data_IF_271465192344
#
_entry.id   IF_271465192344
#
_cell.length_a   1.000
_cell.length_b   1.000
_cell.length_c   1.000
_cell.angle_alpha   90.00
_cell.angle_beta   90.00
_cell.angle_gamma   90.00
#
_symmetry.space_group_name_H-M   'P 1'
#
loop_
_entity.id
_entity.type
_entity.pdbx_description
1 polymer ?
#
# COMPACT_ATOMS: atom_id res chain seq x y z
N UNK A 1 -3.82 -11.84 -6.09
CA UNK A 1 -3.23 -9.99 -6.56
C UNK A 1 -2.27 -10.29 -5.71
N UNK A 2 -1.82 -8.60 -5.64
CA UNK A 2 -1.02 -7.93 -4.41
C UNK A 2 -1.46 -6.84 -3.92
N UNK A 3 -1.54 -6.72 -2.48
CA UNK A 3 -2.00 -4.99 -1.55
C UNK A 3 -0.89 -4.90 -1.65
N UNK A 4 -0.42 -3.56 -1.53
CA UNK A 4 0.03 -2.56 -1.08
C UNK A 4 -0.48 -1.27 -0.40
N UNK A 5 -0.40 -1.72 1.33
CA UNK A 5 -0.86 -0.48 2.40
C UNK A 5 -0.42 -0.01 2.54
N UNK A 6 0.15 1.68 2.85
CA UNK A 6 0.58 2.63 3.79
C UNK A 6 -0.33 3.46 4.45
N UNK A 7 -0.66 3.32 5.30
CA UNK A 7 -1.37 3.81 6.09
C UNK A 7 -0.83 4.88 7.42
N UNK A 8 -1.63 5.86 7.93
CA UNK A 8 -1.08 7.17 8.94
C UNK A 8 -2.53 7.35 9.45
N UNK A 9 -2.34 6.93 11.17
CA UNK A 9 -3.02 7.30 11.66
C UNK A 9 -3.37 8.73 11.97
N UNK A 10 -2.07 9.67 11.43
CA UNK A 10 -1.98 11.30 12.30
C UNK A 10 -2.84 12.01 10.72
N UNK A 11 -2.97 13.26 10.55
CA UNK A 11 -3.48 13.81 10.20
C UNK A 11 -2.32 15.08 9.31
N UNK A 12 -2.81 15.97 8.57
CA UNK A 12 -1.87 16.91 8.11
C UNK A 12 -1.05 17.67 9.51
N UNK A 13 -1.68 18.33 9.69
CA UNK A 13 -1.64 19.14 11.48
C UNK A 13 -1.10 20.05 10.98
N UNK A 14 0.01 20.73 11.13
CA UNK A 14 0.78 22.11 10.55
C UNK A 14 1.39 22.00 9.23
N UNK A 15 1.42 20.83 8.97
CA UNK A 15 1.97 21.00 7.36
C UNK A 15 0.77 21.11 6.07
N UNK A 16 -0.17 21.62 6.75
CA UNK A 16 -1.75 21.55 5.36
C UNK A 16 -1.03 22.65 4.28
N UNK A 17 -0.39 23.84 4.59
CA UNK A 17 0.36 24.99 3.67
C UNK A 17 0.96 23.65 2.64
N UNK A 18 1.58 22.60 3.07
CA UNK A 18 2.90 21.56 2.10
C UNK A 18 2.06 20.50 1.23
N UNK A 19 1.05 20.08 2.46
CA UNK A 19 0.57 19.20 1.61
C UNK A 19 -1.04 19.41 0.91
N UNK A 20 -1.39 20.98 0.57
CA UNK A 20 -2.04 21.69 -0.51
C UNK A 20 -1.60 21.57 -1.68
N UNK A 21 -0.39 21.17 -1.70
CA UNK A 21 0.62 21.53 -2.98
C UNK A 21 0.86 20.14 -3.57
N UNK A 22 1.48 18.95 -2.61
CA UNK A 22 1.36 18.06 -2.94
C UNK A 22 0.79 16.96 -2.84
N UNK A 23 -0.44 17.04 -1.77
CA UNK A 23 -1.21 15.69 -1.93
C UNK A 23 -0.97 14.26 -1.18
N UNK A 24 -1.61 13.35 -1.34
CA UNK A 24 -1.26 11.95 -0.99
C UNK A 24 0.00 11.26 -1.99
N UNK A 25 -0.69 11.30 -3.63
CA UNK A 25 -0.18 10.92 -4.65
C UNK A 25 1.34 11.50 -4.40
N UNK A 26 1.89 12.79 -4.14
CA UNK A 26 3.07 13.31 -4.24
C UNK A 26 3.63 12.63 -3.46
N UNK A 27 3.41 12.76 -2.18
CA UNK A 27 3.80 12.53 -1.01
C UNK A 27 4.29 10.98 -0.35
N UNK A 28 3.18 10.21 -0.88
CA UNK A 28 3.28 8.52 -0.52
C UNK A 28 3.57 7.70 -1.64
N UNK A 29 2.40 7.88 -3.16
CA UNK A 29 2.56 7.16 -3.73
C UNK A 29 3.94 7.01 -4.75
N UNK A 30 3.81 8.48 -5.57
CA UNK A 30 4.81 8.72 -6.56
C UNK A 30 7.06 8.03 -6.14
N UNK A 31 6.24 8.27 -4.39
CA UNK A 31 8.31 7.81 -4.09
C UNK A 31 7.85 6.52 -3.15
N UNK A 32 7.40 6.38 -2.22
CA UNK A 32 7.61 5.22 -1.09
C UNK A 32 6.48 4.34 -2.21
N UNK A 33 5.72 4.18 -2.11
CA UNK A 33 4.77 2.89 -2.31
C UNK A 33 4.96 2.48 -3.69
N UNK A 34 5.66 3.20 -5.30
CA UNK A 34 5.70 2.96 -6.15
C UNK A 34 7.21 1.98 -6.51
N UNK A 35 8.43 2.52 -4.88
CA UNK A 35 9.59 2.03 -4.68
C UNK A 35 9.21 0.60 -4.17
N UNK A 36 7.97 0.49 -3.09
CA UNK A 36 7.80 -1.06 -2.46
C UNK A 36 7.08 -1.48 -3.59
N UNK A 37 6.29 -1.30 -4.59
CA UNK A 37 5.88 -2.14 -5.97
C UNK A 37 6.47 -2.28 -6.56
N UNK A 38 7.95 -1.35 -7.20
CA UNK A 38 9.17 -2.11 -7.57
C UNK A 38 10.04 -3.11 -7.08
N UNK A 39 10.16 -2.67 -5.95
CA UNK A 39 11.00 -4.01 -4.47
C UNK A 39 10.17 -5.29 -5.34
N UNK A 40 8.90 -5.41 -5.08
CA UNK A 40 8.03 -6.46 -4.83
C UNK A 40 8.01 -7.16 -6.30
N UNK A 41 7.56 -6.61 -7.17
CA UNK A 41 7.78 -6.69 -8.59
C UNK A 41 9.11 -6.97 -9.77
N UNK A 42 9.76 -6.48 -9.01
CA UNK A 42 11.01 -6.58 -10.32
C UNK A 42 11.44 -7.95 -10.38
N UNK A 43 12.51 -8.12 -11.65
CA UNK A 43 12.80 -9.67 -12.03
C UNK A 43 14.21 -9.87 -11.03
N UNK A 44 14.62 -11.08 -10.72
CA UNK A 44 15.85 -10.90 -10.62
C UNK A 44 17.02 -10.53 -10.71
N UNK A 45 17.62 -9.68 -10.20
CA UNK A 45 19.07 -9.29 -10.98
C UNK A 45 20.08 -10.51 -11.28
N UNK A 46 20.62 -9.85 -12.42
CA UNK A 46 21.86 -10.99 -12.68
C UNK A 46 22.75 -11.54 -11.59
N UNK A 47 22.97 -9.86 -10.86
CA UNK A 47 24.15 -9.99 -9.81
C UNK A 47 23.28 -8.83 -8.71
N UNK A 48 23.78 -8.89 -7.31
CA UNK A 48 23.48 -8.22 -6.61
C UNK A 48 24.20 -6.82 -6.46
N UNK A 49 24.15 -6.18 -7.40
CA UNK A 49 24.68 -5.18 -7.50
C UNK A 49 23.77 -3.43 -7.85
N UNK A 50 24.55 -2.53 -7.28
CA UNK A 50 23.57 -1.57 -7.08
C UNK A 50 23.08 -1.27 -8.67
N UNK A 51 23.55 -1.00 -9.83
CA UNK A 51 22.88 -0.87 -10.95
C UNK A 51 22.04 -1.94 -11.07
N UNK A 52 21.90 -3.11 -11.20
CA UNK A 52 21.38 -3.85 -12.10
C UNK A 52 20.33 -4.10 -10.82
N UNK A 53 20.42 -4.39 -9.52
CA UNK A 53 18.94 -3.91 -8.54
C UNK A 53 18.40 -2.90 -9.17
N UNK A 54 18.78 -1.57 -9.93
CA UNK A 54 17.98 -0.56 -10.09
C UNK A 54 17.44 -0.12 -11.25
N UNK A 55 18.02 -1.05 -12.29
CA UNK A 55 17.39 -1.62 -13.24
C UNK A 55 16.15 -2.21 -13.65
N UNK A 56 16.27 -3.53 -12.78
CA UNK A 56 15.23 -4.13 -12.52
C UNK A 56 14.12 -3.84 -12.18
N UNK A 57 14.17 -2.59 -10.79
CA UNK A 57 13.35 -1.35 -10.64
C UNK A 57 12.60 -0.77 -11.93
N UNK A 58 14.02 0.21 -12.62
CA UNK A 58 13.52 0.86 -13.54
C UNK A 58 12.72 -0.09 -14.71
N UNK A 59 12.68 -1.20 -14.93
CA UNK A 59 11.72 -2.28 -16.19
C UNK A 59 10.66 -2.44 -15.52
N UNK A 60 9.73 -2.49 -14.50
CA UNK A 60 8.86 -2.64 -13.55
C UNK A 60 8.21 -1.33 -14.55
N UNK A 61 8.81 0.23 -13.74
CA UNK A 61 7.90 1.25 -14.01
C UNK A 61 7.77 1.39 -15.38
N UNK A 62 8.66 1.30 -16.26
CA UNK A 62 8.50 1.26 -17.63
C UNK A 62 7.33 -0.09 -18.08
N UNK A 63 6.97 -1.09 -17.11
CA UNK A 63 6.21 -1.76 -17.63
C UNK A 63 4.64 -1.74 -16.76
N UNK A 64 4.52 -0.52 -16.00
CA UNK A 64 3.21 0.01 -15.35
C UNK A 64 2.56 0.22 -16.36
N UNK A 65 1.41 -0.24 -17.04
CA UNK A 65 0.14 -0.15 -17.72
C UNK A 65 -0.19 1.49 -17.81
N UNK A 66 -0.21 2.48 -18.26
CA UNK A 66 -0.46 3.36 -18.48
C UNK A 66 -2.37 3.52 -17.91
N UNK A 67 -2.53 4.81 -17.29
CA UNK A 67 -4.51 4.63 -16.96
C UNK A 67 -4.52 5.41 -17.87
N UNK A 68 -5.39 4.96 -18.57
CA UNK A 68 -6.00 5.98 -19.68
C UNK A 68 -7.03 6.96 -19.12
N UNK A 69 -7.79 8.27 -19.26
CA UNK A 69 -8.51 9.08 -18.76
C UNK A 69 -9.88 8.54 -18.67
N UNK A 70 -10.60 7.72 -19.31
CA UNK A 70 -11.74 7.07 -19.17
C UNK A 70 -11.60 5.76 -17.99
N UNK A 71 -10.58 5.45 -18.20
CA UNK A 71 -10.72 4.13 -16.67
C UNK A 71 -10.11 5.09 -15.65
N UNK A 72 -9.76 6.40 -15.47
CA UNK A 72 -8.89 6.85 -14.27
C UNK A 72 -10.34 6.93 -12.97
N UNK A 73 -11.56 7.18 -13.41
CA UNK A 73 -12.54 6.63 -12.63
C UNK A 73 -12.69 5.56 -12.28
N UNK A 74 -12.13 4.35 -12.99
CA UNK A 74 -12.21 2.27 -12.29
C UNK A 74 -11.02 2.14 -11.94
N UNK A 75 -10.33 3.03 -11.90
CA UNK A 75 -9.12 2.22 -11.49
C UNK A 75 -8.34 3.30 -10.24
N UNK A 76 -8.85 4.42 -10.13
CA UNK A 76 -7.94 5.07 -8.95
C UNK A 76 -9.13 5.99 -8.15
N UNK A 77 -9.09 6.11 -7.09
CA UNK A 77 -10.08 6.52 -5.86
C UNK A 77 -9.72 7.31 -5.10
N UNK A 78 -9.89 8.94 -4.92
CA UNK A 78 -9.30 9.62 -4.17
C UNK A 78 -10.48 9.53 -3.17
N UNK A 79 -9.52 10.00 -1.89
CA UNK A 79 -10.20 10.58 -0.51
C UNK A 79 -9.83 11.63 -0.09
N UNK A 80 -10.73 12.25 0.39
CA UNK A 80 -10.44 13.29 1.89
C UNK A 80 -10.72 13.56 2.99
N UNK A 81 -9.95 13.37 4.37
CA UNK A 81 -11.09 12.96 5.61
C UNK A 81 -11.60 14.44 5.61
N UNK A 82 -12.54 13.57 6.55
CA UNK A 82 -13.89 14.54 7.01
C UNK A 82 -13.54 14.28 8.84
N UNK A 83 -14.29 15.34 9.28
CA UNK A 83 -14.37 15.48 11.08
C UNK A 83 -14.81 14.29 11.36
N UNK A 84 -14.79 14.12 12.07
CA UNK A 84 -15.66 12.29 13.39
C UNK A 84 -14.72 12.82 14.68
N UNK A 85 -15.64 11.79 15.32
CA UNK A 85 -14.90 11.09 16.35
C UNK A 85 -14.22 9.82 16.43
N UNK A 86 -13.31 10.15 16.69
CA UNK A 86 -12.46 8.91 16.90
C UNK A 86 -11.55 8.61 18.69
N UNK A 87 -12.13 7.63 19.00
CA UNK A 87 -11.84 7.24 20.57
C UNK A 87 -12.22 8.47 21.47
N UNK A 88 -13.04 8.66 21.17
CA UNK A 88 -14.31 9.88 22.10
C UNK A 88 -13.71 11.28 21.88
N UNK A 89 -12.48 11.76 21.22
CA UNK A 89 -12.21 13.06 21.04
C UNK A 89 -12.27 13.55 19.19
N UNK A 90 -12.82 14.55 19.22
CA UNK A 90 -13.30 15.22 17.80
C UNK A 90 -12.03 15.48 17.05
N UNK A 91 -11.98 14.65 16.12
CA UNK A 91 -10.99 15.18 15.02
C UNK A 91 -11.42 15.78 13.68
N UNK A 92 -10.35 17.22 13.54
CA UNK A 92 -10.68 18.26 12.07
C UNK A 92 -11.07 16.99 10.97
N UNK A 93 -11.79 18.06 10.29
CA UNK A 93 -11.42 17.09 8.85
C UNK A 93 -10.74 18.22 8.00
N UNK A 94 -10.08 17.60 6.83
CA UNK A 94 -9.35 17.96 6.32
C UNK A 94 -8.85 19.77 5.68
N UNK A 95 -9.76 20.24 5.56
CA UNK A 95 -10.69 22.14 5.16
C UNK A 95 -10.84 22.56 6.22
N UNK A 96 -10.60 21.54 7.44
CA UNK A 96 -10.57 22.79 8.86
C UNK A 96 -9.01 22.81 9.48
N UNK A 97 -8.49 21.86 8.76
CA UNK A 97 -7.15 22.26 9.17
C UNK A 97 -5.98 23.27 8.79
N UNK A 98 -5.08 23.86 9.57
CA UNK A 98 -4.20 24.56 9.28
C UNK A 98 -3.51 24.95 8.32
N UNK A 99 -3.75 25.88 7.77
CA UNK A 99 -3.23 26.59 6.18
C UNK A 99 -3.84 25.84 4.85
N UNK A 100 -4.61 25.22 5.25
CA UNK A 100 -5.71 24.18 4.17
C UNK A 100 -6.96 25.18 3.55
N UNK A 101 -7.42 25.08 2.15
CA UNK A 101 -8.15 25.90 1.67
C UNK A 101 -9.82 25.73 2.01
N UNK A 102 -10.34 25.89 2.63
CA UNK A 102 -12.09 25.26 2.35
C UNK A 102 -12.85 24.69 1.95
N UNK A 103 -12.17 24.91 0.49
CA UNK A 103 -12.58 24.39 -1.21
C UNK A 103 -11.38 23.40 -1.18
N UNK A 104 -10.60 23.19 -1.01
CA UNK A 104 -9.69 22.12 -1.19
C UNK A 104 -9.71 20.66 -1.94
N UNK A 105 -9.56 20.59 -2.85
CA UNK A 105 -9.92 19.39 -3.33
C UNK A 105 -8.77 18.49 -3.84
N UNK A 106 -7.93 18.96 -2.69
CA UNK A 106 -6.27 17.75 -2.11
C UNK A 106 -6.41 16.64 -2.15
N UNK A 107 -5.93 15.69 -2.10
CA UNK A 107 -6.45 14.47 -1.56
C UNK A 107 -5.79 14.06 -0.66
N UNK A 108 -6.59 13.47 0.67
CA UNK A 108 -5.86 12.75 2.02
C UNK A 108 -5.68 11.43 1.88
N UNK A 109 -6.21 11.34 0.72
CA UNK A 109 -6.37 9.06 0.30
C UNK A 109 -6.20 8.89 -1.24
N UNK A 110 -5.09 7.40 -1.12
CA UNK A 110 -5.43 7.21 -2.47
C UNK A 110 -5.42 5.76 -2.45
N UNK A 111 -6.52 5.23 -3.18
CA UNK A 111 -6.15 3.78 -3.66
C UNK A 111 -6.23 3.75 -4.99
N UNK A 112 -5.42 2.87 -5.54
CA UNK A 112 -4.96 2.24 -7.01
C UNK A 112 -5.31 1.26 -6.93
N UNK A 113 -5.79 0.89 -8.76
CA UNK A 113 -5.63 -0.78 -9.18
C UNK A 113 -4.75 -0.55 -10.77
N UNK A 114 -3.49 -1.06 -10.38
CA UNK A 114 -2.39 -0.97 -11.67
C UNK A 114 -2.33 -2.38 -12.16
N UNK A 115 -1.61 -2.31 -13.04
CA UNK A 115 -1.29 -3.50 -13.91
C UNK A 115 0.09 -3.13 -14.17
N UNK A 116 1.24 -4.20 -14.25
CA UNK A 116 2.34 -4.82 -14.99
C UNK A 116 2.45 -5.25 -16.05
N UNK A 117 2.80 -4.57 -17.49
CA UNK A 117 3.08 -5.39 -18.82
C UNK A 117 4.16 -5.98 -18.70
N UNK A 118 3.98 -6.96 -18.03
CA UNK A 118 5.42 -7.92 -18.38
C UNK A 118 5.26 -9.66 -17.98
N UNK A 119 6.23 -10.75 -18.56
CA UNK A 119 5.91 -12.00 -18.59
C UNK A 119 5.57 -12.30 -17.12
N UNK A 120 5.87 -12.04 -15.77
CA UNK A 120 5.23 -12.50 -14.85
C UNK A 120 4.15 -11.90 -14.17
N UNK A 121 3.66 -10.65 -14.44
CA UNK A 121 2.90 -10.29 -13.75
C UNK A 121 1.60 -10.16 -14.56
N UNK A 122 1.57 -10.21 -15.67
CA UNK A 122 0.63 -10.46 -17.05
C UNK A 122 -0.79 -10.40 -16.01
N UNK A 123 -1.67 -9.95 -16.37
CA UNK A 123 -3.10 -9.97 -15.83
C UNK A 123 -3.72 -9.82 -14.17
N UNK A 124 -2.08 -9.85 -13.21
CA UNK A 124 -1.88 -9.91 -12.04
C UNK A 124 -2.41 -8.83 -11.39
N UNK A 125 -3.88 -8.02 -10.69
CA UNK A 125 -3.43 -6.38 -10.38
C UNK A 125 -2.91 -6.43 -9.25
N UNK A 126 -1.88 -5.33 -9.01
CA UNK A 126 -1.63 -4.60 -7.62
C UNK A 126 -2.58 -3.36 -7.34
N UNK A 127 -2.86 -3.79 -6.05
CA UNK A 127 -3.63 -2.47 -5.30
C UNK A 127 -3.06 -2.06 -4.87
N UNK A 128 -3.02 -0.98 -4.62
CA UNK A 128 -2.08 0.09 -3.54
C UNK A 128 -2.90 0.99 -2.64
N UNK A 129 -2.87 1.39 -1.11
CA UNK A 129 -3.99 1.96 -0.96
C UNK A 129 -3.28 2.80 0.01
N UNK A 130 -3.39 4.32 0.07
CA UNK A 130 -2.76 5.22 1.14
C UNK A 130 -3.66 6.82 1.61
N UNK A 131 -3.16 6.62 2.91
CA UNK A 131 -3.62 7.60 3.41
C UNK A 131 -3.58 8.22 4.82
N UNK A 132 -4.17 9.50 5.10
CA UNK A 132 -3.65 10.12 6.03
C UNK A 132 -5.09 9.71 7.15
N UNK A 133 -5.16 9.91 8.68
CA UNK A 133 -6.57 9.68 9.34
C UNK A 133 -6.96 8.14 9.14
N UNK A 134 -6.17 7.49 8.68
CA UNK A 134 -7.02 6.13 9.04
C UNK A 134 -6.51 5.45 10.23
N UNK A 135 -7.22 3.91 10.28
CA UNK A 135 -7.34 3.91 11.85
C UNK A 135 -5.83 3.33 12.40
N UNK A 136 -5.19 2.94 11.65
CA UNK A 136 -3.61 2.52 12.65
C UNK A 136 -2.67 3.42 11.14
N UNK A 137 -1.37 3.08 11.85
CA UNK A 137 -0.18 3.39 11.10
C UNK A 137 0.49 1.98 10.65
N UNK A 138 0.28 1.65 9.27
CA UNK A 138 0.69 0.48 9.07
C UNK A 138 1.83 0.64 7.48
N UNK A 139 2.32 -0.28 7.65
CA UNK A 139 2.94 -0.26 6.21
C UNK A 139 3.31 -1.42 5.37
N UNK A 140 2.86 -2.44 5.09
CA UNK A 140 2.52 -4.05 4.28
C UNK A 140 2.63 -4.09 2.93
N UNK A 141 3.04 -5.45 2.82
CA UNK A 141 2.82 -5.63 1.50
C UNK A 141 2.06 -7.53 1.29
N UNK A 142 0.98 -7.59 0.94
CA UNK A 142 0.54 -8.60 1.08
C UNK A 142 -0.34 -9.09 0.14
N UNK A 143 0.20 -10.72 -0.37
CA UNK A 143 0.53 -11.80 -1.44
C UNK A 143 -0.62 -12.39 -1.25
N UNK A 144 -1.39 -12.37 -2.42
CA UNK A 144 -2.39 -13.26 -2.60
C UNK A 144 -2.58 -14.00 -3.34
N UNK A 145 -2.62 -15.34 -3.22
CA UNK A 145 -2.31 -16.82 -3.83
C UNK A 145 -3.28 -17.15 -4.00
N UNK A 146 -3.42 -17.81 -6.16
CA UNK A 146 -4.56 -18.22 -6.69
C UNK A 146 -4.81 -19.05 -5.77
N UNK A 147 -6.63 -19.44 -5.71
CA UNK A 147 -7.05 -20.36 -4.96
C UNK A 147 -6.76 -21.63 -5.82
N UNK A 148 -6.71 -22.99 -5.25
CA UNK A 148 -6.30 -24.64 -5.71
C UNK A 148 -7.27 -24.54 -6.75
N UNK A 149 -6.90 -25.13 -7.44
CA UNK A 149 -7.71 -25.14 -9.05
C UNK A 149 -8.93 -26.09 -8.29
N UNK A 150 -8.73 -26.94 -7.82
CA UNK A 150 -9.33 -28.33 -7.24
C UNK A 150 -9.08 -28.60 -6.06
N UNK A 151 -10.17 -28.46 -5.38
CA UNK A 151 -10.44 -28.12 -3.73
C UNK A 151 -10.61 -29.84 -3.53
N UNK A 152 -9.94 -30.72 -3.24
CA UNK A 152 -10.14 -31.78 -2.19
C UNK A 152 -10.78 -31.68 -1.10
N UNK A 153 -10.71 -30.78 -0.26
CA UNK A 153 -11.87 -30.62 1.17
C UNK A 153 -13.19 -29.67 1.07
N UNK A 154 -14.33 -30.33 1.19
CA UNK A 154 -15.26 -29.58 0.47
C UNK A 154 -15.58 -28.40 1.72
N UNK A 155 -14.82 -28.14 2.56
CA UNK A 155 -15.35 -27.11 3.68
C UNK A 155 -13.19 -26.11 3.65
N UNK A 156 -14.05 -25.05 3.55
CA UNK A 156 -12.85 -24.23 3.22
C UNK A 156 -12.30 -23.30 2.04
N UNK A 157 -12.66 -22.84 1.89
CA UNK A 157 -12.11 -22.02 0.55
C UNK A 157 -10.49 -21.25 1.08
N UNK A 158 -9.14 -22.38 1.71
CA UNK A 158 -8.30 -21.72 2.23
C UNK A 158 -7.62 -20.78 1.43
N UNK A 159 -7.68 -19.39 1.70
CA UNK A 159 -7.29 -18.42 0.80
C UNK A 159 -5.59 -18.41 1.27
N UNK A 160 -4.79 -18.83 0.84
CA UNK A 160 -2.99 -18.81 0.82
C UNK A 160 -2.80 -17.28 0.68
N UNK A 161 -2.03 -16.54 1.82
CA UNK A 161 -1.52 -15.06 1.87
C UNK A 161 0.01 -14.74 2.36
N UNK A 162 0.71 -14.15 1.94
CA UNK A 162 2.10 -13.69 2.45
C UNK A 162 2.04 -12.52 2.67
N UNK A 163 1.79 -12.34 4.07
CA UNK A 163 2.16 -10.44 4.29
C UNK A 163 3.30 -10.52 5.11
N UNK A 164 3.66 -9.68 4.09
CA UNK A 164 5.22 -8.68 4.49
C UNK A 164 4.86 -7.45 5.17
N UNK A 165 5.11 -6.86 6.32
CA UNK A 165 5.03 -6.28 7.67
C UNK A 165 6.43 -5.32 7.49
N UNK A 166 6.41 -4.17 7.57
CA UNK A 166 7.67 -3.12 6.86
C UNK A 166 7.50 -2.03 8.30
N UNK A 167 6.60 -1.71 8.54
CA UNK A 167 6.14 -1.10 9.52
C UNK A 167 4.66 -1.12 10.44
N UNK A 168 4.50 -0.93 11.59
CA UNK A 168 5.64 -1.26 12.78
C UNK A 168 4.98 -2.74 13.03
N UNK A 169 6.06 -2.80 13.77
CA UNK A 169 5.70 -4.68 14.13
C UNK A 169 6.41 -5.33 13.15
N UNK A 170 7.61 -5.31 12.57
CA UNK A 170 8.38 -5.50 11.70
C UNK A 170 8.08 -7.53 11.24
N UNK A 171 7.88 -8.02 10.76
CA UNK A 171 7.39 -9.25 10.46
C UNK A 171 6.77 -9.86 9.18
N UNK A 172 6.96 -11.16 9.00
CA UNK A 172 5.92 -11.49 7.93
C UNK A 172 5.24 -12.76 8.95
N UNK A 173 4.06 -13.16 8.23
CA UNK A 173 3.15 -13.94 8.55
C UNK A 173 2.12 -14.68 6.99
N UNK A 174 2.42 -15.78 7.04
CA UNK A 174 2.01 -16.69 5.95
C UNK A 174 0.65 -17.73 6.75
N UNK A 175 -0.37 -17.05 6.26
CA UNK A 175 -1.93 -17.69 6.12
C UNK A 175 -1.89 -18.86 5.68
N UNK A 176 -2.20 -20.05 5.39
CA UNK A 176 -2.77 -21.03 5.02
C UNK A 176 -3.93 -22.22 5.60
N UNK A 177 -4.10 -22.96 4.57
CA UNK A 177 -5.49 -23.99 4.98
C UNK A 177 -4.40 -25.15 5.90
N UNK A 178 -5.37 -25.55 6.83
CA UNK A 178 -4.13 -26.80 7.18
C UNK A 178 -5.73 -27.47 7.85
N UNK A 179 -5.71 -28.74 7.63
CA UNK A 179 -6.54 -29.67 7.89
C UNK A 179 -6.11 -30.10 9.81
N UNK A 180 -7.86 -29.88 10.44
CA UNK A 180 -7.50 -30.08 12.14
C UNK A 180 -7.27 -31.39 12.29
N UNK A 181 -6.25 -31.79 13.64
CA UNK A 181 -6.22 -33.14 13.51
C UNK A 181 -7.67 -33.92 14.52
N UNK A 182 -7.90 -34.75 14.08
CA UNK A 182 -9.45 -35.56 14.57
C UNK A 182 -9.86 -36.40 13.30
N UNK A 183 -10.82 -36.61 13.20
CA UNK A 183 -11.48 -37.65 12.32
C UNK A 183 -12.54 -36.52 11.15
N UNK A 184 -12.22 -36.97 10.47
CA UNK A 184 -12.85 -35.67 9.03
C UNK A 184 -11.45 -34.75 8.33
N UNK A 185 -12.63 -34.14 7.13
CA UNK A 185 -11.26 -33.62 6.69
C UNK A 185 -11.81 -32.17 6.63
N UNK A 186 -11.97 -31.67 7.62
CA UNK A 186 -12.24 -30.06 8.16
C UNK A 186 -11.09 -28.86 8.13
N UNK A 187 -10.95 -28.08 6.71
CA UNK A 187 -9.62 -27.02 7.11
C UNK A 187 -10.18 -26.43 8.02
N UNK A 188 -9.02 -25.49 8.82
CA UNK A 188 -9.25 -24.17 9.40
C UNK A 188 -8.37 -23.24 8.74
N UNK A 189 -8.37 -22.32 8.56
CA UNK A 189 -7.23 -21.03 8.08
C UNK A 189 -6.07 -21.07 9.14
N UNK A 190 -5.16 -21.23 9.23
CA UNK A 190 -4.15 -21.08 10.32
C UNK A 190 -2.81 -20.08 10.25
N UNK A 191 -1.88 -19.63 10.75
CA UNK A 191 -0.94 -18.60 9.93
C UNK A 191 0.77 -19.13 11.43
N UNK A 192 1.51 -18.78 9.97
CA UNK A 192 2.87 -18.97 11.16
C UNK A 192 3.35 -17.91 10.67
N UNK A 193 3.94 -16.83 11.59
CA UNK A 193 4.51 -15.84 12.25
C UNK A 193 6.08 -15.89 12.23
N UNK A 194 6.35 -14.46 11.85
CA UNK A 194 8.16 -14.50 12.50
C UNK A 194 8.17 -12.45 12.61
N UNK A 195 8.14 -12.43 14.03
CA UNK A 195 8.27 -10.94 14.51
C UNK A 195 10.07 -10.92 14.47
N UNK A 196 10.86 -9.65 13.86
CA UNK A 196 11.88 -9.26 14.03
C UNK A 196 12.64 -8.79 15.42
N UNK A 197 11.58 -8.36 16.30
CA UNK A 197 11.72 -8.44 17.32
C UNK A 197 12.17 -9.82 18.20
N UNK A 198 12.40 -10.78 17.64
CA UNK A 198 12.04 -11.85 18.39
C UNK A 198 13.36 -12.61 17.57
N UNK A 199 14.66 -11.59 16.68
CA UNK A 199 15.58 -11.98 16.05
C UNK A 199 17.05 -11.43 17.46
N UNK A 200 16.54 -9.92 17.60
CA UNK A 200 17.58 -9.60 18.14
C UNK A 200 17.60 -8.56 19.62
N UNK A 201 18.08 -8.59 20.29
CA UNK A 201 18.27 -7.18 21.20
C UNK A 201 18.71 -5.88 21.22
N UNK A 202 19.47 -6.35 19.59
CA UNK A 202 19.74 -4.89 19.28
C UNK A 202 19.04 -4.29 18.37
N UNK A 203 18.79 -2.66 18.84
CA UNK A 203 18.15 -1.72 17.96
C UNK A 203 18.22 -1.84 16.51
N UNK A 204 17.15 -2.12 15.88
CA UNK A 204 17.70 -2.33 14.20
C UNK A 204 17.52 -0.86 14.28
N UNK A 205 18.71 -0.72 13.08
CA UNK A 205 18.96 0.48 12.69
C UNK A 205 18.20 1.60 12.20
N UNK A 206 17.87 2.70 12.49
CA UNK A 206 16.82 3.34 11.69
C UNK A 206 17.00 3.76 10.38
N UNK A 207 16.17 4.27 9.72
CA UNK A 207 16.47 4.62 8.01
C UNK A 207 17.24 5.30 7.73
N UNK A 208 17.28 6.33 8.10
CA UNK A 208 18.86 7.31 8.22
C UNK A 208 20.06 7.05 8.68
N UNK A 209 19.91 6.00 9.64
CA UNK A 209 21.32 5.64 9.78
C UNK A 209 22.01 4.42 8.94
N UNK A 210 21.25 3.71 8.29
CA UNK A 210 21.52 3.19 7.14
C UNK A 210 21.61 3.93 5.93
N UNK A 211 21.12 4.42 5.53
CA UNK A 211 21.09 5.29 4.60
C UNK A 211 22.14 6.23 4.35
N UNK A 212 22.87 6.67 5.63
CA UNK A 212 24.18 7.69 5.36
C UNK A 212 25.30 6.89 5.83
N UNK A 213 25.36 5.68 6.34
CA UNK A 213 26.90 4.71 6.61
C UNK A 213 26.60 4.02 4.97
N UNK A 214 25.27 3.74 4.02
CA UNK A 214 25.08 3.41 2.47
C UNK A 214 26.30 4.37 1.74
N UNK A 215 25.87 5.79 1.78
CA UNK A 215 25.98 7.11 0.95
C UNK A 215 27.73 6.57 1.42
N UNK A 216 28.30 6.91 2.40
CA UNK A 216 29.62 6.81 3.00
C UNK A 216 30.22 5.46 2.48
N UNK A 217 29.65 4.15 2.05
CA UNK A 217 30.73 3.52 1.51
C UNK A 217 30.05 3.42 -0.34
N UNK A 218 29.93 4.31 -0.56
CA UNK A 218 29.51 4.27 -1.67
C UNK A 218 28.40 3.13 -2.47
N UNK A 219 27.73 2.74 -1.41
CA UNK A 219 26.42 1.56 -2.13
C UNK A 219 25.13 2.62 -1.79
N UNK A 220 24.97 2.31 -3.27
CA UNK A 220 23.90 2.94 -4.30
C UNK A 220 22.47 2.75 -4.13
N UNK A 221 22.10 1.29 -3.73
CA UNK A 221 21.59 0.02 -3.70
C UNK A 221 20.09 0.78 -3.58
N UNK A 222 19.85 1.15 -2.42
CA UNK A 222 18.67 2.06 -1.45
C UNK A 222 18.46 2.93 -2.01
N UNK A 223 18.98 3.75 -2.95
CA UNK A 223 19.11 5.22 -3.72
C UNK A 223 18.14 5.02 -4.63
N UNK A 224 17.08 5.95 -5.14
CA UNK A 224 16.31 6.23 -6.60
C UNK A 224 17.29 6.94 -7.26
N UNK A 225 17.68 6.26 -8.61
CA UNK A 225 18.19 6.84 -9.33
C UNK A 225 17.69 7.96 -10.28
N UNK A 226 17.92 8.36 -10.89
CA UNK A 226 17.54 9.84 -11.79
C UNK A 226 16.80 9.14 -12.58
N UNK A 227 16.84 7.97 -13.35
CA UNK A 227 16.12 7.75 -14.61
C UNK A 227 14.63 6.85 -14.13
N UNK A 228 14.92 5.98 -12.90
CA UNK A 228 13.72 4.98 -12.43
C UNK A 228 12.56 6.71 -11.41
N UNK A 229 13.45 7.84 -11.19
CA UNK A 229 12.79 8.80 -10.62
C UNK A 229 11.98 9.30 -11.86
N UNK A 230 12.51 9.87 -13.00
CA UNK A 230 11.56 10.09 -13.99
C UNK A 230 10.17 9.53 -14.92
N UNK A 231 10.82 7.70 -14.92
CA UNK A 231 10.44 6.79 -14.93
C UNK A 231 8.38 6.57 -14.41
N UNK A 232 8.83 6.70 -12.85
CA UNK A 232 7.45 7.09 -11.74
C UNK A 232 6.97 8.15 -11.84
N UNK A 233 7.73 9.38 -12.47
CA UNK A 233 7.11 10.44 -13.08
C UNK A 233 5.97 10.09 -14.06
N UNK A 234 6.78 9.52 -15.26
CA UNK A 234 5.58 9.15 -16.49
C UNK A 234 4.53 8.37 -16.27
N UNK A 235 4.63 7.72 -15.24
CA UNK A 235 3.53 7.14 -14.67
C UNK A 235 2.08 7.69 -14.01
N UNK A 236 2.67 8.81 -12.99
CA UNK A 236 1.95 9.21 -12.26
C UNK A 236 1.32 10.87 -12.69
N UNK A 237 2.38 11.74 -13.27
CA UNK A 237 1.71 13.03 -14.29
C UNK A 237 0.46 13.08 -15.01
N UNK A 238 0.14 11.79 -15.40
CA UNK A 238 -0.83 11.78 -16.41
C UNK A 238 -2.31 12.19 -15.55
N UNK A 239 -2.15 10.71 -14.57
CA UNK A 239 -3.41 10.51 -13.57
C UNK A 239 -3.70 12.29 -12.67
N UNK A 240 -2.54 12.54 -11.93
CA UNK A 240 -2.52 14.11 -11.76
C UNK A 240 -3.22 14.77 -12.20
N UNK A 241 -2.87 15.53 -13.53
CA UNK A 241 -3.16 15.83 -14.79
C UNK A 241 -4.51 15.76 -15.23
N UNK A 242 -5.06 14.29 -15.29
CA UNK A 242 -6.65 13.98 -15.49
C UNK A 242 -7.61 14.33 -14.39
N UNK A 243 -7.06 14.54 -13.20
CA UNK A 243 -7.71 15.20 -11.94
C UNK A 243 -7.77 16.49 -11.68
N UNK A 244 -7.14 17.10 -12.54
CA UNK A 244 -6.98 18.84 -12.55
C UNK A 244 -8.08 19.13 -13.79
N UNK A 245 -8.27 18.22 -15.03
CA UNK A 245 -8.18 19.15 -16.37
C UNK A 245 -9.95 18.59 -16.27
N UNK A 246 -10.63 17.51 -15.56
CA UNK A 246 -11.76 16.53 -15.17
C UNK A 246 -12.80 16.75 -13.86
N UNK A 247 -13.14 18.23 -13.75
CA UNK A 247 -13.70 18.33 -12.25
C UNK A 247 -14.98 17.31 -12.30
N UNK A 248 -15.63 16.18 -12.96
CA UNK A 248 -16.13 15.53 -12.58
C UNK A 248 -15.30 14.52 -11.94
N UNK A 249 -14.69 14.31 -11.92
CA UNK A 249 -13.50 13.02 -11.01
C UNK A 249 -13.75 13.89 -9.61
N UNK A 250 -14.54 13.22 -8.85
CA UNK A 250 -14.81 13.44 -7.44
C UNK A 250 -13.44 13.04 -6.75
N UNK A 251 -13.35 13.85 -5.60
CA UNK A 251 -12.87 13.55 -4.14
C UNK A 251 -14.16 13.18 -3.33
N UNK A 252 -14.17 11.92 -2.65
CA UNK A 252 -14.69 11.16 -1.62
C UNK A 252 -14.34 11.29 0.18
N UNK A 253 -15.27 12.10 0.48
CA UNK A 253 -15.00 12.26 1.43
C UNK A 253 -14.63 10.75 2.73
N UNK A 254 -14.16 10.74 3.73
CA UNK A 254 -14.16 9.46 4.55
C UNK A 254 -14.11 9.99 6.06
N UNK A 255 -15.13 9.75 6.59
CA UNK A 255 -14.87 9.80 8.29
C UNK A 255 -12.88 9.70 8.95
N UNK A 256 -12.31 10.61 9.45
CA UNK A 256 -11.36 10.23 10.25
C UNK A 256 -11.28 8.79 10.96
N UNK A 257 -10.42 8.47 11.02
CA UNK A 257 -10.26 7.47 11.69
C UNK A 257 -11.18 5.69 11.55
N UNK A 258 -11.08 6.13 10.13
CA UNK A 258 -11.75 4.77 9.04
C UNK A 258 -10.71 4.41 7.80
N UNK A 259 -10.99 3.47 6.89
CA UNK A 259 -10.19 2.61 6.12
C UNK A 259 -9.98 3.39 4.31
N UNK A 260 -10.91 4.57 4.80
CA UNK A 260 -11.01 5.15 3.35
C UNK A 260 -12.21 5.33 3.09
N UNK A 261 -12.76 6.04 1.75
CA UNK A 261 -13.99 6.47 0.98
C UNK A 261 -14.29 4.53 1.11
N UNK A 262 -15.57 4.52 1.08
CA UNK A 262 -16.48 3.03 0.41
C UNK A 262 -16.29 2.82 -1.22
N UNK A 263 -15.61 3.71 -1.80
CA UNK A 263 -15.27 3.47 -3.61
C UNK A 263 -14.51 2.93 -3.55
N UNK A 264 -13.02 2.92 -2.46
CA UNK A 264 -12.21 2.08 -2.84
C UNK A 264 -12.34 0.44 -2.65
N UNK A 265 -13.25 0.04 -1.81
CA UNK A 265 -13.74 -1.64 -1.81
C UNK A 265 -14.18 -1.69 -3.43
N UNK A 266 -14.64 -0.93 -4.41
CA UNK A 266 -14.98 -1.02 -5.51
C UNK A 266 -14.00 -1.68 -6.49
N UNK A 267 -12.59 -1.23 -6.25
CA UNK A 267 -11.25 -1.24 -6.88
C UNK A 267 -11.11 -2.85 -6.86
N UNK A 268 -11.63 -3.92 -5.70
CA UNK A 268 -11.51 -5.21 -5.57
C UNK A 268 -12.53 -5.86 -6.59
N UNK A 269 -12.50 -6.67 -7.13
CA UNK A 269 -13.12 -7.78 -7.97
C UNK A 269 -13.81 -8.68 -7.19
N UNK A 270 -15.10 -8.99 -7.71
CA UNK A 270 -15.52 -10.40 -7.23
C UNK A 270 -15.99 -10.75 -5.37
N UNK A 271 -16.24 -9.59 -4.65
CA UNK A 271 -16.29 -9.38 -3.65
C UNK A 271 -15.18 -9.59 -2.66
N UNK A 272 -14.41 -9.30 -3.22
CA UNK A 272 -13.05 -8.79 -1.94
C UNK A 272 -12.76 -8.07 -1.49
N UNK A 273 -12.69 -7.86 -0.20
CA UNK A 273 -12.18 -6.71 0.92
C UNK A 273 -10.74 -6.88 1.14
N UNK A 274 -10.09 -5.42 0.74
CA UNK A 274 -9.08 -4.81 1.25
C UNK A 274 -8.72 -5.20 3.11
N UNK A 275 -7.59 -6.30 2.82
CA UNK A 275 -6.89 -6.64 4.52
C UNK A 275 -6.94 -5.13 5.01
N UNK A 276 -7.57 -5.34 6.32
CA UNK A 276 -8.00 -4.46 7.51
C UNK A 276 -7.07 -4.87 8.92
N UNK A 277 -5.35 -4.27 8.03
CA UNK A 277 -4.08 -4.81 9.28
C UNK A 277 -4.36 -3.76 10.82
N UNK A 278 -3.77 -4.35 11.58
CA UNK A 278 -3.57 -3.59 12.80
C UNK A 278 -2.22 -3.10 13.24
N UNK A 279 -2.05 -2.58 14.12
CA UNK A 279 -1.49 -1.92 14.95
C UNK A 279 0.04 -3.09 15.04
N UNK A 280 -0.77 -3.73 15.55
CA UNK A 280 0.62 -5.44 15.61
C UNK A 280 0.38 -6.31 14.33
N UNK A 281 1.00 -7.48 13.92
CA UNK A 281 1.38 -8.43 13.02
C UNK A 281 0.72 -9.10 14.03
N UNK A 282 -0.65 -9.76 13.35
CA UNK A 282 -1.92 -10.76 14.28
C UNK A 282 -2.49 -11.82 12.86
N UNK A 283 -2.73 -13.00 13.55
CA UNK A 283 -3.72 -13.20 12.65
C UNK A 283 -5.15 -13.39 12.88
N UNK A 284 -5.77 -12.04 13.38
CA UNK A 284 -6.79 -11.75 13.54
C UNK A 284 -7.40 -10.91 12.19
N UNK A 285 -8.20 -11.35 12.04
CA UNK A 285 -8.74 -10.66 10.19
C UNK A 285 -9.98 -9.84 11.04
N UNK A 286 -10.04 -9.54 12.19
CA UNK A 286 -11.63 -9.34 12.83
C UNK A 286 -11.62 -7.79 13.43
N UNK A 287 -10.58 -7.62 14.11
CA UNK A 287 -10.44 -6.28 14.71
C UNK A 287 -8.96 -5.22 14.97
N UNK A 288 -9.18 -4.54 14.63
CA UNK A 288 -8.10 -3.57 14.58
C UNK A 288 -9.01 -2.37 15.50
N UNK A 289 -8.46 -1.89 16.59
CA UNK A 289 -8.86 -0.70 17.28
C UNK A 289 -9.73 0.49 16.43
N UNK A 290 -10.76 0.38 16.59
CA UNK A 290 -12.11 1.32 16.23
C UNK A 290 -11.66 2.53 17.56
#
# INVERSE_FOLDING_TARGET
HIEITASESVGVGERGGYFETAGIMRDMVQNHLLQLLATVAMEPPSVFEMNQVRDEKRKVFQSLRPIEADQLANQVVRGQYIASTVRGENVKGYREEVNVDPASQTETFVAMKLFIDNWRWGNVPFFIRTGKRLPTRVTEVVIHFNRTPHALFRSGDAENQLILRIQPDEGILLKFGMKLPGSGFEIKNVAMDFHYADLSQNKIPEAYERLILDALLGDATLFARSDEVESAWEFIDPIIAGWQNDPELKVYGYPAGTWGPKEAAQLLENGQDWRYPCKNLTNEDTYCEL
#
